data_IF_612466486300
#
_entry.id   IF_612466486300
#
_cell.length_a   1.000
_cell.length_b   1.000
_cell.length_c   1.000
_cell.angle_alpha   90.00
_cell.angle_beta   90.00
_cell.angle_gamma   90.00
#
_symmetry.space_group_name_H-M   'P 1'
#
loop_
_entity.id
_entity.type
_entity.pdbx_description
1 polymer ?
#
# COMPACT_ATOMS: atom_id res chain seq x y z
N UNK A 1 -22.05 3.35 -2.64
CA UNK A 1 -20.95 4.32 -2.49
C UNK A 1 -20.10 4.33 -1.30
N UNK A 2 -21.02 4.02 -0.05
CA UNK A 2 -20.71 4.40 1.59
C UNK A 2 -19.75 3.43 2.06
N UNK A 3 -20.59 2.05 1.26
CA UNK A 3 -19.92 0.88 1.96
C UNK A 3 -18.52 0.31 1.37
N UNK A 4 -18.35 0.61 0.27
CA UNK A 4 -17.25 0.82 -0.32
C UNK A 4 -15.82 1.62 -0.39
N UNK A 5 -16.62 2.62 0.43
CA UNK A 5 -15.17 3.68 1.09
C UNK A 5 -15.02 3.39 2.56
N UNK A 6 -16.01 2.84 3.67
CA UNK A 6 -15.84 2.01 4.38
C UNK A 6 -15.17 0.91 4.71
N UNK A 7 -15.41 0.48 3.58
CA UNK A 7 -14.07 -1.11 3.59
C UNK A 7 -12.92 -0.54 2.94
N UNK A 8 -12.64 0.29 1.98
CA UNK A 8 -11.61 0.53 1.70
C UNK A 8 -10.39 1.04 2.76
N UNK A 9 -11.55 2.14 3.71
CA UNK A 9 -10.82 2.79 4.79
C UNK A 9 -10.48 2.08 6.05
N UNK A 10 -11.22 0.84 6.24
CA UNK A 10 -11.07 -0.07 7.50
C UNK A 10 -10.08 -0.83 7.15
N UNK A 11 -9.62 -1.45 5.24
CA UNK A 11 -8.74 -2.19 4.85
C UNK A 11 -6.99 -1.22 5.03
N UNK A 12 -7.06 -0.54 5.13
CA UNK A 12 -6.11 0.39 4.78
C UNK A 12 -5.88 0.95 6.83
N UNK A 13 -6.58 1.15 7.67
CA UNK A 13 -6.39 1.30 8.71
C UNK A 13 -5.94 -0.12 9.68
N UNK A 14 -6.81 -1.60 9.11
CA UNK A 14 -5.76 -2.82 9.39
C UNK A 14 -4.66 -2.37 9.11
N UNK A 15 -4.27 -2.98 7.95
CA UNK A 15 -2.65 -2.82 7.59
C UNK A 15 -1.85 -1.90 8.11
N UNK A 16 -2.34 -0.42 8.45
CA UNK A 16 -1.47 0.57 9.36
C UNK A 16 -1.07 0.73 10.21
N UNK A 17 -2.48 -0.11 11.33
CA UNK A 17 -1.68 -0.75 12.61
C UNK A 17 -0.86 -2.08 13.25
N UNK A 18 -1.28 -2.69 11.94
CA UNK A 18 -0.56 -3.89 11.98
C UNK A 18 0.97 -3.59 11.47
N UNK A 19 1.29 -2.73 10.67
CA UNK A 19 2.49 -2.27 10.18
C UNK A 19 3.28 -1.57 11.24
N UNK A 20 2.71 -0.76 12.60
CA UNK A 20 3.05 0.11 13.23
C UNK A 20 3.51 -1.05 14.60
N UNK A 21 2.41 -2.08 14.69
CA UNK A 21 2.77 -3.13 15.69
C UNK A 21 4.15 -3.52 15.46
N UNK A 22 4.19 -4.11 14.32
CA UNK A 22 5.16 -5.23 13.94
C UNK A 22 6.42 -4.31 13.96
N UNK A 23 6.50 -3.27 13.50
CA UNK A 23 7.77 -2.27 13.65
C UNK A 23 8.18 -1.50 14.84
N UNK A 24 7.18 -1.73 15.87
CA UNK A 24 7.48 -1.43 17.37
C UNK A 24 7.54 -2.13 17.89
N UNK A 25 7.62 -3.45 17.95
CA UNK A 25 7.66 -5.16 18.54
C UNK A 25 8.74 -5.67 17.95
N UNK A 26 9.53 -4.99 16.82
CA UNK A 26 10.90 -4.95 15.99
C UNK A 26 11.78 -4.49 17.05
N UNK A 27 11.32 -3.13 16.95
CA UNK A 27 12.72 -1.93 17.40
C UNK A 27 12.67 -2.27 19.23
N UNK A 28 11.60 -2.99 19.73
CA UNK A 28 11.53 -3.02 21.08
C UNK A 28 11.24 -3.74 22.14
N UNK A 29 11.16 -4.72 21.44
CA UNK A 29 11.09 -6.40 22.34
C UNK A 29 11.78 -7.29 21.22
N UNK A 30 11.67 -7.45 20.14
CA UNK A 30 12.45 -8.65 19.31
C UNK A 30 12.38 -8.32 18.05
N UNK A 31 13.71 -8.40 17.48
CA UNK A 31 14.29 -8.32 15.98
C UNK A 31 13.61 -9.32 14.98
N UNK A 32 12.73 -10.62 15.26
CA UNK A 32 12.22 -11.27 14.52
C UNK A 32 10.92 -12.16 15.20
N UNK A 33 10.27 -12.41 13.96
CA UNK A 33 8.80 -13.22 14.50
C UNK A 33 9.03 -14.65 13.59
N UNK A 34 8.86 -15.66 14.05
CA UNK A 34 8.98 -16.97 13.57
C UNK A 34 10.94 -16.64 12.23
N UNK A 35 11.55 -16.24 12.80
CA UNK A 35 12.73 -16.33 12.25
C UNK A 35 12.82 -15.01 11.14
N UNK A 36 11.66 -14.53 10.60
CA UNK A 36 11.50 -12.88 9.82
C UNK A 36 12.01 -11.87 10.39
N UNK A 37 12.46 -11.09 9.77
CA UNK A 37 12.66 -9.51 10.28
C UNK A 37 11.37 -9.04 10.60
N UNK A 38 11.00 -8.27 11.39
CA UNK A 38 9.85 -7.76 11.76
C UNK A 38 9.57 -6.30 10.81
N UNK A 39 10.83 -5.98 10.84
CA UNK A 39 10.54 -4.85 9.98
C UNK A 39 10.40 -4.89 8.27
N UNK A 40 11.01 -6.28 7.88
CA UNK A 40 10.05 -7.20 6.69
C UNK A 40 9.07 -7.24 6.95
N UNK A 41 8.53 -8.08 7.75
CA UNK A 41 6.84 -8.04 8.32
C UNK A 41 6.07 -7.02 8.04
N UNK A 42 6.47 -5.67 8.51
CA UNK A 42 6.08 -4.32 8.48
C UNK A 42 5.62 -3.92 7.34
N UNK A 43 6.90 -4.18 6.18
CA UNK A 43 6.40 -3.88 4.85
C UNK A 43 5.72 -4.51 4.67
N UNK A 44 6.01 -6.03 4.76
CA UNK A 44 5.00 -7.01 3.95
C UNK A 44 3.50 -6.52 4.33
N UNK A 45 3.49 -6.02 5.39
CA UNK A 45 1.85 -5.29 5.68
C UNK A 45 1.21 -4.12 4.90
N UNK A 46 2.33 -3.42 4.82
CA UNK A 46 2.20 -2.54 4.13
C UNK A 46 1.69 -2.90 2.47
N UNK A 47 2.69 -4.20 1.63
CA UNK A 47 2.45 -4.59 1.16
C UNK A 47 0.87 -4.97 0.27
N UNK A 48 0.42 -6.20 1.84
CA UNK A 48 -0.32 -6.66 2.05
C UNK A 48 -1.74 -5.54 1.66
N UNK A 49 -1.54 -4.74 2.23
CA UNK A 49 -2.62 -3.54 2.14
C UNK A 49 -3.26 -2.81 0.74
N UNK A 50 -1.83 -2.79 0.20
CA UNK A 50 -1.63 -2.25 -1.41
C UNK A 50 -2.35 -3.21 -1.84
N UNK A 51 -2.06 -4.41 -2.16
CA UNK A 51 -2.81 -5.43 -2.52
C UNK A 51 -4.18 -5.46 -2.72
N UNK A 52 -4.57 -5.84 -1.12
CA UNK A 52 -5.88 -5.79 -0.89
C UNK A 52 -6.83 -4.44 -1.78
N UNK A 53 -6.80 -2.93 -1.67
CA UNK A 53 -6.87 -2.18 -2.02
C UNK A 53 -7.03 -2.72 -3.59
N UNK A 54 -6.09 -3.15 -3.96
CA UNK A 54 -6.09 -2.84 -5.75
C UNK A 54 -7.17 -4.21 -5.84
N UNK A 55 -7.27 -5.21 -5.24
CA UNK A 55 -8.04 -5.99 -5.80
C UNK A 55 -9.62 -5.72 -5.38
N UNK A 56 -10.40 -4.81 -4.31
CA UNK A 56 -11.12 -4.04 -4.05
C UNK A 56 -11.97 -3.34 -5.08
N UNK A 57 -10.59 -2.30 -5.42
CA UNK A 57 -10.66 -1.19 -7.09
C UNK A 57 -10.73 -2.23 -8.01
N UNK A 58 -10.09 -3.51 -8.37
CA UNK A 58 -10.47 -4.25 -9.10
C UNK A 58 -12.09 -5.08 -9.47
N UNK A 59 -12.42 -5.31 -8.23
CA UNK A 59 -13.72 -5.34 -8.21
C UNK A 59 -15.13 -4.48 -8.24
N UNK A 60 -14.63 -3.47 -7.76
CA UNK A 60 -14.94 -1.89 -8.25
C UNK A 60 -15.01 -1.33 -9.55
N UNK A 61 -14.55 -2.52 -10.33
CA UNK A 61 -14.43 -1.78 -12.22
C UNK A 61 -13.21 -0.54 -11.90
N UNK A 62 -12.64 -0.29 -11.23
CA UNK A 62 -11.80 1.01 -11.06
C UNK A 62 -10.21 0.23 -11.47
N UNK A 63 -9.94 -0.10 -12.74
CA UNK A 63 -8.61 -1.49 -13.16
C UNK A 63 -7.45 -0.51 -13.02
N UNK A 64 -7.47 1.27 -13.62
CA UNK A 64 -6.76 1.95 -13.39
C UNK A 64 -5.79 2.23 -12.12
N UNK A 65 -6.77 2.44 -10.91
CA UNK A 65 -6.51 2.07 -9.18
C UNK A 65 -6.22 0.91 -8.70
N UNK A 66 -6.80 0.09 -9.28
CA UNK A 66 -6.17 -1.48 -9.30
C UNK A 66 -4.71 -1.61 -9.72
N UNK A 67 -4.78 -1.58 -10.76
CA UNK A 67 -3.21 -1.32 -11.23
C UNK A 67 -2.34 -0.42 -10.34
N UNK A 68 -2.52 1.08 -10.16
CA UNK A 68 -1.58 1.29 -9.62
C UNK A 68 -1.38 0.90 -8.42
N UNK A 69 -2.58 0.54 -7.08
CA UNK A 69 -1.78 0.18 -6.25
C UNK A 69 -1.35 -1.19 -5.91
N UNK A 70 -1.61 -2.35 -7.16
CA UNK A 70 -0.87 -3.52 -7.48
C UNK A 70 0.54 -3.03 -7.28
N UNK A 71 0.91 -2.51 -8.39
CA UNK A 71 2.08 -1.60 -8.68
C UNK A 71 2.85 -1.70 -7.58
N UNK A 72 2.28 -0.86 -6.81
CA UNK A 72 2.72 -0.14 -5.22
C UNK A 72 3.33 -1.14 -4.17
N UNK A 73 1.70 -2.15 -4.18
CA UNK A 73 1.70 -3.50 -3.19
C UNK A 73 3.36 -4.26 -3.50
N UNK A 74 3.53 -4.81 -4.86
CA UNK A 74 4.52 -5.79 -5.93
C UNK A 74 6.03 -4.76 -5.20
N UNK A 75 5.99 -3.81 -5.58
CA UNK A 75 7.28 -2.58 -5.14
C UNK A 75 7.39 -3.04 -3.89
N UNK A 76 6.27 -2.79 -2.97
CA UNK A 76 6.58 -3.78 -1.43
C UNK A 76 7.04 -4.86 -1.33
N UNK A 77 6.50 -5.69 -1.64
CA UNK A 77 7.29 -7.10 -1.82
C UNK A 77 8.49 -7.31 -1.69
N UNK A 78 9.13 -6.65 -3.65
CA UNK A 78 10.10 -6.74 -3.76
C UNK A 78 11.15 -6.05 -3.28
N UNK A 79 11.12 -4.80 -2.72
CA UNK A 79 12.17 -4.26 -1.55
C UNK A 79 11.96 -5.25 -0.15
N UNK A 80 10.64 -5.86 0.16
CA UNK A 80 11.10 -6.58 1.65
C UNK A 80 11.74 -8.30 1.34
N UNK A 81 12.11 -8.38 -0.05
CA UNK A 81 12.38 -9.79 -0.72
C UNK A 81 13.40 -9.52 -0.86
N UNK A 82 14.37 -8.49 -1.21
CA UNK A 82 15.25 -8.58 -2.13
C UNK A 82 16.32 -8.86 -1.74
N UNK A 83 17.30 -9.67 -2.62
CA UNK A 83 18.76 -10.41 -2.78
C UNK A 83 19.76 -9.32 -3.00
N UNK A 84 19.14 -8.62 -3.96
CA UNK A 84 19.98 -7.64 -4.67
C UNK A 84 19.63 -6.02 -4.88
N UNK A 85 20.43 -5.11 -5.26
CA UNK A 85 20.01 -4.09 -4.79
C UNK A 85 19.38 -3.43 -6.18
N UNK A 86 19.60 -4.24 -7.45
CA UNK A 86 18.47 -3.81 -8.46
C UNK A 86 17.30 -4.31 -7.77
N UNK A 87 16.51 -5.24 -7.55
CA UNK A 87 15.52 -5.91 -7.26
C UNK A 87 14.64 -4.52 -6.17
N UNK A 88 15.64 -3.98 -4.92
CA UNK A 88 15.60 -3.18 -4.66
C UNK A 88 14.78 -1.83 -5.22
N UNK A 89 15.86 -1.40 -6.15
CA UNK A 89 15.22 0.24 -7.22
C UNK A 89 14.06 -0.56 -8.11
N UNK A 90 14.16 -1.72 -8.53
CA UNK A 90 12.92 -2.06 -9.34
C UNK A 90 11.79 -1.71 -8.26
N UNK A 91 11.40 -2.53 -6.85
CA UNK A 91 10.83 -2.39 -5.91
C UNK A 91 10.24 -0.86 -5.91
N UNK A 92 11.70 0.11 -5.48
CA UNK A 92 10.97 1.30 -5.20
C UNK A 92 10.62 2.20 -6.79
N UNK A 93 10.94 1.70 -7.51
CA UNK A 93 10.34 2.48 -8.91
C UNK A 93 8.92 2.30 -8.97
N UNK A 94 8.49 0.42 -8.67
CA UNK A 94 7.48 0.04 -8.59
C UNK A 94 6.53 0.74 -7.38
N UNK A 95 6.79 1.26 -6.44
CA UNK A 95 6.24 1.82 -5.57
C UNK A 95 6.05 3.60 -5.79
N UNK A 96 6.66 3.88 -6.45
CA UNK A 96 6.77 5.55 -6.81
C UNK A 96 6.22 5.39 -7.99
N UNK A 97 6.03 5.05 -9.25
CA UNK A 97 5.16 5.52 -10.34
C UNK A 97 3.54 5.01 -9.80
N UNK A 98 3.34 4.05 -8.79
CA UNK A 98 2.03 3.61 -8.32
C UNK A 98 1.52 4.60 -7.69
N UNK A 99 2.32 5.02 -6.59
CA UNK A 99 1.94 5.92 -5.85
C UNK A 99 1.71 7.22 -5.77
N UNK A 100 2.53 7.93 -7.04
CA UNK A 100 2.18 8.86 -7.59
C UNK A 100 0.70 9.09 -8.65
N UNK A 101 0.53 8.04 -9.30
CA UNK A 101 -0.40 7.94 -9.84
C UNK A 101 -1.64 8.07 -8.86
N UNK A 102 -1.78 7.41 -8.21
CA UNK A 102 -2.87 7.30 -6.89
C UNK A 102 -2.86 8.47 -6.41
N UNK A 103 -1.66 9.91 -5.67
CA UNK A 103 -2.03 11.09 -5.29
C UNK A 103 -2.45 12.16 -6.25
N UNK A 104 -1.89 12.14 -7.74
CA UNK A 104 -2.33 12.80 -8.57
C UNK A 104 -3.99 12.74 -9.09
N UNK A 105 -3.93 11.70 -9.40
CA UNK A 105 -5.77 11.47 -9.36
C UNK A 105 -6.40 11.65 -8.64
N UNK A 106 -5.99 11.33 -6.91
CA UNK A 106 -6.70 11.71 -5.97
C UNK A 106 -6.93 13.00 -5.32
N UNK A 107 -6.02 13.98 -5.92
CA UNK A 107 -6.08 15.62 -5.93
C UNK A 107 -6.45 16.17 -6.88
N UNK A 108 -6.45 15.46 -7.89
CA UNK A 108 -7.66 15.65 -9.14
C UNK A 108 -8.48 15.84 -9.06
N UNK A 109 -9.30 14.49 -8.85
CA UNK A 109 -10.80 14.34 -8.28
C UNK A 109 -11.21 14.91 -7.15
N UNK A 110 -10.00 16.04 -6.20
CA UNK A 110 -10.72 16.69 -5.35
C UNK A 110 -10.85 18.26 -5.31
N UNK A 111 -10.34 19.07 -7.05
CA UNK A 111 -10.47 19.48 -7.27
C UNK A 111 -11.32 19.68 -8.04
N UNK A 112 -12.05 18.55 -9.21
CA UNK A 112 -12.89 18.84 -9.97
C UNK A 112 -14.49 18.39 -9.16
N UNK A 113 -14.93 18.10 -8.09
CA UNK A 113 -15.60 18.14 -6.95
C UNK A 113 -15.82 19.22 -6.46
N UNK A 114 -14.54 19.94 -6.08
CA UNK A 114 -14.20 21.57 -5.28
C UNK A 114 -15.41 22.50 -6.43
N UNK A 115 -14.85 22.44 -7.55
CA UNK A 115 -15.18 23.27 -8.75
C UNK A 115 -16.72 23.24 -8.77
N UNK A 116 -16.97 21.92 -8.93
CA UNK A 116 -18.66 21.76 -9.09
C UNK A 116 -19.66 22.03 -8.12
N UNK A 117 -19.02 22.46 -7.07
CA UNK A 117 -19.89 22.53 -5.81
C UNK A 117 -20.22 24.18 -5.64
N UNK A 118 -19.34 24.95 -6.58
CA UNK A 118 -19.37 26.77 -6.43
C UNK A 118 -20.14 26.97 -7.45
#
# INVERSE_FOLDING_TARGET
MTEQVDVQELTIGVGTVLAFVLYGYGRFVSETVFGVETTDLAVLSFAGTFLAVAALHGAYGRRDFALAHAAAGLGLVFVAVASSGLQVLIGILLLAVGGAYVAVETVRARREGADAAG
#
